data_IF_869075467976
#
_entry.id   IF_869075467976
#
_cell.length_a   1.000
_cell.length_b   1.000
_cell.length_c   1.000
_cell.angle_alpha   90.00
_cell.angle_beta   90.00
_cell.angle_gamma   90.00
#
_symmetry.space_group_name_H-M   'P 1'
#
loop_
_entity.id
_entity.type
_entity.pdbx_description
1 polymer ?
#
# COMPACT_ATOMS: atom_id res chain seq x y z
N UNK A 1 2.29 -2.58 -14.38
CA UNK A 1 2.51 -2.00 -13.15
C UNK A 1 1.36 -3.02 -12.35
N UNK A 2 1.53 -3.89 -11.21
CA UNK A 2 0.87 -4.56 -10.56
C UNK A 2 -0.92 -4.37 -10.20
N UNK A 3 -1.06 -5.21 -9.97
CA UNK A 3 -2.60 -4.93 -9.77
C UNK A 3 -3.10 -5.74 -8.50
N UNK A 4 -4.02 -5.65 -7.63
CA UNK A 4 -4.60 -6.23 -6.26
C UNK A 4 -5.72 -6.03 -5.74
N UNK A 5 -6.45 -6.69 -5.30
CA UNK A 5 -8.13 -6.95 -4.72
C UNK A 5 -7.85 -6.31 -3.36
N UNK A 6 -8.22 -5.02 -3.08
CA UNK A 6 -8.21 -4.52 -1.52
C UNK A 6 -9.73 -4.47 -1.38
N UNK A 7 -9.90 -4.21 0.27
CA UNK A 7 -11.14 -4.31 0.60
C UNK A 7 -11.73 -3.12 1.54
N UNK A 8 -12.87 -2.36 0.58
CA UNK A 8 -13.22 -1.03 1.18
C UNK A 8 -14.33 -1.04 1.42
N UNK A 9 -14.73 0.35 2.23
CA UNK A 9 -16.16 0.00 3.23
C UNK A 9 -16.97 0.30 1.60
N UNK A 10 -18.20 0.11 2.44
CA UNK A 10 -19.66 0.46 1.51
C UNK A 10 -19.23 1.92 0.48
N UNK A 11 -19.33 1.71 -0.89
CA UNK A 11 -19.61 2.80 -1.80
C UNK A 11 -18.28 4.34 -1.42
N UNK A 12 -16.87 2.86 -1.33
CA UNK A 12 -16.23 4.53 -0.95
C UNK A 12 -15.54 4.56 -2.39
N UNK A 13 -15.82 6.13 -2.00
CA UNK A 13 -15.17 7.17 -2.60
C UNK A 13 -13.10 7.10 -2.47
N UNK A 14 -12.67 6.71 -3.25
CA UNK A 14 -11.09 7.15 -3.02
C UNK A 14 -10.48 8.56 -3.13
N UNK A 15 -10.62 9.05 -1.84
CA UNK A 15 -10.04 10.52 -2.47
C UNK A 15 -8.90 10.93 -3.35
N UNK A 16 -8.93 12.41 -3.89
CA UNK A 16 -8.46 13.01 -4.98
C UNK A 16 -7.77 14.14 -4.23
N UNK A 17 -6.59 14.30 -4.96
CA UNK A 17 -5.62 15.62 -4.60
C UNK A 17 -5.22 16.21 -6.18
N UNK A 18 -5.20 17.45 -5.67
CA UNK A 18 -4.38 18.67 -6.74
C UNK A 18 -3.10 17.66 -7.09
N UNK A 19 -1.97 17.61 -8.05
CA UNK A 19 -1.33 17.31 -8.38
C UNK A 19 -0.64 18.21 -8.82
N UNK A 20 0.70 19.05 -7.90
CA UNK A 20 0.91 20.18 -8.27
C UNK A 20 2.00 20.80 -8.88
N UNK A 21 2.39 19.53 -9.84
CA UNK A 21 2.96 19.34 -10.90
C UNK A 21 2.40 19.98 -11.84
N UNK A 22 1.05 19.53 -12.43
CA UNK A 22 0.28 19.71 -13.27
C UNK A 22 -0.96 19.89 -13.56
N UNK A 23 -1.40 20.26 -12.02
CA UNK A 23 -2.50 21.15 -11.06
C UNK A 23 -4.01 20.03 -11.72
N UNK A 24 -3.46 18.82 -12.04
CA UNK A 24 -5.19 17.94 -12.39
C UNK A 24 -5.25 17.31 -11.03
N UNK A 25 -6.40 16.75 -11.02
CA UNK A 25 -7.32 15.83 -9.76
C UNK A 25 -7.08 14.99 -10.10
N UNK A 26 -6.22 14.21 -9.41
CA UNK A 26 -5.85 13.00 -9.43
C UNK A 26 -6.05 12.42 -7.94
N UNK A 27 -5.75 10.87 -8.26
CA UNK A 27 -6.39 10.25 -6.77
C UNK A 27 -5.03 9.92 -5.72
N UNK A 28 -5.37 10.47 -4.76
CA UNK A 28 -4.50 10.67 -2.89
C UNK A 28 -3.85 8.67 -2.81
N UNK A 29 -2.43 8.91 -3.10
CA UNK A 29 -1.76 7.94 -2.69
C UNK A 29 -1.93 7.32 -1.39
N UNK A 30 -2.28 6.28 -0.98
CA UNK A 30 -2.71 5.92 0.40
C UNK A 30 -2.11 4.91 0.52
N UNK A 31 -1.56 4.65 2.47
CA UNK A 31 -1.01 3.36 2.82
C UNK A 31 -2.12 2.41 2.84
N UNK A 32 -1.63 1.42 2.93
CA UNK A 32 -2.71 -0.01 2.78
C UNK A 32 -2.97 -0.47 3.73
N UNK A 33 -1.99 -0.09 4.99
CA UNK A 33 -1.75 -0.22 6.51
C UNK A 33 -3.09 0.26 7.18
N UNK A 34 -4.08 -0.24 7.98
CA UNK A 34 -5.22 0.40 8.74
C UNK A 34 -4.28 1.36 9.91
N UNK A 35 -5.22 2.80 9.43
CA UNK A 35 -4.80 3.82 10.53
C UNK A 35 -4.87 3.72 12.36
N UNK A 36 -5.26 2.54 12.29
CA UNK A 36 -5.30 1.26 14.02
C UNK A 36 -3.90 1.28 13.83
N UNK A 37 -3.56 0.56 13.35
CA UNK A 37 -2.15 0.31 13.53
C UNK A 37 -0.67 0.86 13.50
N UNK A 38 -0.90 1.69 12.26
CA UNK A 38 -0.07 2.60 12.12
C UNK A 38 0.01 4.03 13.70
N UNK A 39 -0.95 4.06 14.11
CA UNK A 39 -0.85 5.02 15.74
C UNK A 39 -0.65 4.16 16.83
N UNK A 40 -1.02 2.98 16.60
CA UNK A 40 -0.01 2.06 17.74
C UNK A 40 1.04 1.71 17.41
N UNK A 41 2.05 1.76 16.60
CA UNK A 41 3.30 1.71 16.38
C UNK A 41 3.85 3.04 16.43
N UNK A 42 3.14 3.78 16.36
CA UNK A 42 3.65 5.58 16.25
C UNK A 42 3.65 5.89 18.07
N UNK A 43 2.66 5.64 19.00
CA UNK A 43 2.71 5.62 20.33
C UNK A 43 3.93 4.63 20.57
N UNK A 44 4.60 3.63 20.43
CA UNK A 44 5.36 2.46 21.11
C UNK A 44 6.81 3.53 20.34
N UNK A 45 6.92 4.00 19.09
CA UNK A 45 8.38 4.24 18.67
C UNK A 45 8.32 5.87 19.37
N UNK A 46 7.18 6.74 19.56
CA UNK A 46 7.17 8.13 20.40
C UNK A 46 7.94 7.77 22.12
N UNK A 47 7.20 6.51 22.54
CA UNK A 47 7.28 6.32 23.92
C UNK A 47 8.68 5.92 24.10
N UNK A 48 9.23 4.90 22.79
CA UNK A 48 10.75 4.84 23.07
C UNK A 48 11.46 5.82 22.84
N UNK A 49 11.27 7.02 21.60
CA UNK A 49 12.22 7.99 21.45
C UNK A 49 12.72 8.92 22.71
N UNK A 50 11.32 9.33 23.80
CA UNK A 50 11.19 9.62 25.07
C UNK A 50 12.17 9.44 25.93
N UNK A 51 12.24 7.52 26.34
CA UNK A 51 13.02 6.55 27.13
C UNK A 51 14.04 6.96 26.88
N UNK A 52 14.57 7.10 25.09
CA UNK A 52 16.10 7.21 25.07
C UNK A 52 16.19 8.62 25.13
N UNK A 53 15.56 9.65 24.70
CA UNK A 53 15.79 11.24 24.94
C UNK A 53 16.38 11.30 26.31
N UNK A 54 15.36 10.89 27.26
CA UNK A 54 15.56 11.01 29.07
C UNK A 54 17.26 10.21 29.21
N UNK A 55 17.23 9.13 28.65
CA UNK A 55 18.60 8.63 29.04
C UNK A 55 19.88 9.46 28.51
N UNK A 56 19.78 10.09 27.52
CA UNK A 56 20.86 11.01 26.57
C UNK A 56 20.88 12.29 27.68
N UNK A 57 19.82 12.44 28.01
CA UNK A 57 19.74 13.73 28.99
C UNK A 57 20.67 13.12 30.30
N UNK A 58 20.43 12.30 30.91
CA UNK A 58 21.16 12.17 32.27
C UNK A 58 22.81 11.04 31.56
N UNK A 59 23.15 11.45 30.21
CA UNK A 59 24.15 11.47 30.50
C UNK A 59 24.39 9.92 29.54
N UNK A 60 23.44 9.43 29.15
CA UNK A 60 24.30 8.25 28.10
C UNK A 60 24.69 8.67 26.79
N UNK A 61 25.43 7.49 26.71
CA UNK A 61 26.48 7.76 25.14
C UNK A 61 25.52 7.17 23.89
N UNK A 62 26.06 7.61 23.03
CA UNK A 62 25.78 6.93 21.81
C UNK A 62 26.55 6.61 20.84
N UNK A 63 26.52 5.70 20.21
CA UNK A 63 27.95 5.23 19.38
C UNK A 63 27.38 4.99 18.32
N UNK A 64 27.80 5.73 17.21
CA UNK A 64 27.78 5.20 15.60
C UNK A 64 28.70 5.33 14.72
N UNK A 65 29.05 4.31 14.24
CA UNK A 65 30.26 4.63 13.32
C UNK A 65 31.33 4.94 14.02
N UNK A 66 32.03 5.89 13.82
CA UNK A 66 33.52 6.43 14.42
C UNK A 66 32.58 8.07 15.12
N UNK A 67 31.43 7.89 15.28
CA UNK A 67 30.92 9.93 15.76
C UNK A 67 30.48 8.81 17.32
N UNK A 68 30.79 9.88 18.30
CA UNK A 68 30.17 9.86 19.69
C UNK A 68 29.38 10.63 19.79
N UNK A 69 27.66 10.57 20.48
CA UNK A 69 26.78 11.70 20.73
C UNK A 69 26.16 11.46 22.24
N UNK A 70 26.55 13.11 22.51
CA UNK A 70 26.22 13.08 24.21
C UNK A 70 26.45 14.38 24.47
N UNK A 71 25.70 14.96 25.73
CA UNK A 71 25.10 16.09 26.12
C UNK A 71 26.57 16.47 26.51
N UNK A 72 27.66 15.97 27.05
CA UNK A 72 28.86 16.59 27.21
C UNK A 72 29.73 16.64 26.18
N UNK A 73 29.28 16.39 25.25
CA UNK A 73 30.17 16.99 23.39
C UNK A 73 29.59 18.10 23.06
N UNK A 74 28.01 18.36 23.50
CA UNK A 74 27.54 19.21 23.30
C UNK A 74 26.56 19.09 22.00
N UNK A 75 26.33 17.54 22.19
CA UNK A 75 25.12 17.18 21.05
C UNK A 75 23.54 17.42 21.86
N UNK A 76 22.44 17.31 20.82
CA UNK A 76 21.27 17.12 21.14
C UNK A 76 20.92 15.71 21.23
N UNK A 77 19.92 14.95 21.62
CA UNK A 77 19.66 13.09 21.19
C UNK A 77 19.29 14.11 19.71
N UNK A 78 18.33 14.59 19.22
CA UNK A 78 17.92 14.73 17.60
C UNK A 78 18.88 14.66 16.94
N UNK A 79 20.45 15.42 17.59
CA UNK A 79 21.95 15.37 16.47
C UNK A 79 21.85 13.19 16.28
N UNK A 80 21.56 12.96 16.98
CA UNK A 80 21.37 11.20 17.05
C UNK A 80 20.35 10.91 16.33
N UNK A 81 19.29 11.13 16.92
CA UNK A 81 17.46 10.03 17.05
C UNK A 81 17.00 10.57 15.43
N UNK A 82 18.02 12.07 14.83
CA UNK A 82 16.34 12.89 14.63
C UNK A 82 15.65 13.23 15.36
N UNK A 83 14.31 13.76 14.69
CA UNK A 83 13.00 14.14 15.15
C UNK A 83 12.33 13.37 16.01
N UNK A 84 11.14 13.78 16.81
CA UNK A 84 10.27 12.62 16.93
C UNK A 84 9.82 12.03 16.24
N UNK A 85 8.73 10.56 16.76
CA UNK A 85 7.97 10.32 15.17
C UNK A 85 6.76 11.69 14.87
N UNK A 86 6.71 11.48 13.43
CA UNK A 86 5.12 12.29 13.14
C UNK A 86 4.24 11.49 13.49
N UNK A 87 2.98 12.67 14.09
CA UNK A 87 1.85 11.81 14.31
C UNK A 87 1.16 11.14 13.13
N UNK A 88 0.66 10.17 12.69
CA UNK A 88 0.18 9.73 11.57
C UNK A 88 -0.96 10.68 11.41
N UNK A 89 -1.33 10.99 9.88
CA UNK A 89 -2.72 11.66 9.44
C UNK A 89 -3.32 10.19 9.45
N UNK A 90 -5.12 10.16 9.78
CA UNK A 90 -6.03 9.37 9.06
C UNK A 90 -6.70 9.61 7.77
N UNK A 91 -6.15 10.71 7.06
CA UNK A 91 -6.26 10.89 5.94
C UNK A 91 -5.40 10.30 4.54
N UNK A 92 -4.63 9.84 5.09
CA UNK A 92 -2.92 8.98 4.46
C UNK A 92 -3.40 7.49 4.55
N UNK A 93 -4.23 6.89 5.23
CA UNK A 93 -4.51 5.45 5.41
C UNK A 93 -5.82 4.96 4.91
N UNK A 94 -5.71 3.98 3.94
CA UNK A 94 -7.12 3.03 3.60
C UNK A 94 -8.08 2.71 4.81
N UNK A 95 -9.07 3.29 4.81
CA UNK A 95 -10.40 2.54 5.41
C UNK A 95 -10.60 0.98 4.77
N UNK A 96 -10.84 -0.32 6.26
CA UNK A 96 -10.33 -1.31 5.67
C UNK A 96 -12.34 -1.40 5.50
N UNK A 97 -12.99 -1.74 4.88
CA UNK A 97 -14.44 -2.69 5.03
C UNK A 97 -14.57 -4.17 4.30
N UNK A 98 -15.54 -3.87 3.71
CA UNK A 98 -16.43 -5.41 3.44
C UNK A 98 -16.34 -5.65 1.86
N UNK A 99 -16.35 -4.27 0.93
CA UNK A 99 -16.27 -4.47 0.07
C UNK A 99 -14.91 -4.58 -0.87
N UNK A 100 -15.12 -5.36 -2.24
CA UNK A 100 -13.78 -5.58 -3.01
C UNK A 100 -13.82 -4.81 -4.14
N UNK A 101 -12.66 -3.99 -4.23
CA UNK A 101 -11.99 -3.19 -5.26
C UNK A 101 -10.59 -3.28 -6.07
N UNK A 102 -10.97 -3.41 -7.53
CA UNK A 102 -9.08 -3.85 -8.06
C UNK A 102 -8.17 -2.02 -7.95
N UNK A 103 -7.02 -2.50 -7.32
CA UNK A 103 -6.37 -1.37 -7.33
C UNK A 103 -4.73 -1.51 -8.12
N UNK A 104 -4.44 -0.51 -8.88
CA UNK A 104 -2.98 -0.92 -8.84
C UNK A 104 -2.06 -0.82 -7.51
N UNK A 105 -1.21 -1.63 -7.71
CA UNK A 105 0.44 -2.14 -6.92
C UNK A 105 1.08 -1.13 -6.13
N UNK A 106 1.33 -0.19 -7.71
CA UNK A 106 2.69 0.40 -7.29
C UNK A 106 2.57 1.83 -7.28
N UNK A 107 1.36 2.56 -7.47
CA UNK A 107 0.81 3.48 -6.94
C UNK A 107 -0.07 3.46 -5.97
N UNK A 108 0.78 3.85 -4.57
CA UNK A 108 -0.28 3.13 -3.34
C UNK A 108 -1.33 3.91 -3.29
N UNK A 109 -2.55 2.85 -4.15
CA UNK A 109 -3.80 3.42 -3.73
C UNK A 109 -4.69 4.14 -5.21
N UNK A 110 -4.25 3.97 -6.62
CA UNK A 110 -5.04 3.89 -7.66
C UNK A 110 -6.18 2.98 -7.77
N UNK A 111 -7.34 3.31 -7.47
CA UNK A 111 -8.73 2.32 -8.09
C UNK A 111 -8.70 2.13 -9.31
N UNK A 112 -8.70 0.64 -9.50
CA UNK A 112 -9.06 0.63 -11.19
C UNK A 112 -10.58 0.13 -11.34
N UNK A 113 -11.43 -0.23 -10.42
CA UNK A 113 -12.45 -0.53 -10.59
C UNK A 113 -13.44 0.72 -9.65
N UNK A 114 -14.68 0.79 -9.44
CA UNK A 114 -15.89 0.70 -8.44
C UNK A 114 -15.41 -0.21 -7.76
N UNK A 115 -16.19 -0.16 -6.14
CA UNK A 115 -16.53 -0.80 -4.79
C UNK A 115 -17.17 -1.88 -5.54
N UNK A 116 -17.36 -2.84 -4.86
CA UNK A 116 -18.43 -3.91 -5.38
C UNK A 116 -18.88 -5.16 -4.07
N UNK A 117 -19.98 -5.22 -3.65
CA UNK A 117 -20.53 -6.11 -2.57
C UNK A 117 -19.63 -7.53 -2.75
N UNK A 118 -19.69 -7.85 -3.67
CA UNK A 118 -19.59 -9.48 -3.89
C UNK A 118 -18.37 -9.52 -4.97
N UNK A 119 -17.44 -10.67 -4.93
CA UNK A 119 -16.24 -10.43 -6.32
C UNK A 119 -17.04 -10.93 -7.30
N UNK A 120 -18.21 -11.80 -7.51
CA UNK A 120 -18.76 -11.88 -8.81
C UNK A 120 -19.20 -10.25 -9.45
N UNK A 121 -20.34 -9.73 -8.51
CA UNK A 121 -20.62 -8.13 -9.06
C UNK A 121 -18.89 -7.56 -9.50
N UNK A 122 -17.99 -7.46 -9.21
CA UNK A 122 -16.69 -7.04 -9.83
C UNK A 122 -16.00 -7.73 -11.13
N UNK A 123 -16.06 -9.00 -10.96
CA UNK A 123 -15.93 -9.95 -11.89
C UNK A 123 -17.33 -9.69 -13.29
N UNK A 124 -18.39 -9.38 -12.73
CA UNK A 124 -19.15 -8.87 -14.53
C UNK A 124 -18.77 -7.59 -14.99
N UNK A 125 -18.47 -7.14 -13.69
CA UNK A 125 -17.93 -5.19 -13.77
C UNK A 125 -16.87 -5.55 -14.79
N UNK A 126 -16.01 -5.93 -14.55
CA UNK A 126 -14.58 -6.33 -15.18
C UNK A 126 -14.61 -6.71 -17.24
N UNK A 127 -15.58 -7.63 -17.29
CA UNK A 127 -15.74 -8.13 -18.30
C UNK A 127 -16.52 -7.06 -19.39
N UNK A 128 -17.06 -6.50 -18.68
CA UNK A 128 -18.46 -5.74 -19.32
C UNK A 128 -17.59 -3.92 -19.59
N UNK A 129 -16.69 -3.87 -18.94
CA UNK A 129 -16.38 -2.39 -18.67
C UNK A 129 -14.98 -2.32 -18.80
N UNK A 130 -14.11 -1.59 -19.42
CA UNK A 130 -12.99 -0.80 -19.47
C UNK A 130 -12.99 -0.51 -17.83
N UNK A 131 -11.33 -0.97 -17.52
CA UNK A 131 -11.15 -0.65 -15.91
C UNK A 131 -10.49 1.07 -16.28
N UNK A 132 -9.94 1.73 -15.06
CA UNK A 132 -9.56 3.22 -15.26
C UNK A 132 -8.68 3.02 -15.56
N UNK A 133 -7.72 2.56 -16.54
CA UNK A 133 -6.71 2.71 -16.91
C UNK A 133 -6.99 2.33 -18.84
N UNK A 134 -8.62 1.83 -19.51
CA UNK A 134 -8.90 1.63 -20.54
C UNK A 134 -9.12 -0.40 -20.92
N UNK A 135 -8.49 -0.85 -19.98
CA UNK A 135 -8.26 -2.30 -20.24
C UNK A 135 -9.62 -2.63 -19.62
N UNK A 136 -9.97 -3.77 -20.94
CA UNK A 136 -10.92 -4.67 -20.95
C UNK A 136 -10.69 -6.02 -20.34
N UNK A 137 -11.26 -7.20 -19.16
CA UNK A 137 -10.54 -7.98 -18.46
C UNK A 137 -11.94 -9.18 -19.44
N UNK A 138 -10.64 -9.82 -19.51
CA UNK A 138 -11.33 -11.61 -19.57
C UNK A 138 -11.97 -11.79 -18.46
N UNK A 139 -13.36 -13.15 -18.21
CA UNK A 139 -13.68 -13.70 -17.06
C UNK A 139 -12.79 -14.54 -16.49
N UNK A 140 -11.93 -15.08 -17.21
CA UNK A 140 -10.75 -15.85 -16.95
C UNK A 140 -9.52 -14.92 -16.04
N UNK A 141 -9.11 -14.14 -16.76
CA UNK A 141 -8.48 -12.48 -15.63
C UNK A 141 -8.63 -12.52 -14.80
N UNK A 142 -10.13 -11.98 -14.68
CA UNK A 142 -10.72 -11.83 -13.50
C UNK A 142 -11.06 -12.12 -12.47
N UNK A 143 -11.48 -13.31 -12.92
CA UNK A 143 -11.43 -15.30 -11.73
C UNK A 143 -9.77 -15.15 -11.33
N UNK A 144 -9.10 -15.17 -12.11
CA UNK A 144 -7.54 -15.39 -11.63
C UNK A 144 -7.18 -14.15 -10.84
N UNK A 145 -7.07 -12.42 -10.85
CA UNK A 145 -6.97 -12.12 -10.06
C UNK A 145 -7.79 -11.66 -8.62
N UNK A 146 -8.98 -12.30 -8.49
CA UNK A 146 -9.91 -12.58 -7.48
C UNK A 146 -9.38 -13.45 -6.62
N UNK A 147 -8.73 -14.53 -7.36
CA UNK A 147 -8.31 -15.89 -6.70
C UNK A 147 -6.83 -15.51 -5.99
N UNK A 148 -5.60 -14.47 -6.74
CA UNK A 148 -4.57 -14.70 -6.54
C UNK A 148 -4.80 -13.46 -5.62
N UNK A 149 -5.23 -12.36 -5.60
CA UNK A 149 -5.56 -11.27 -4.30
C UNK A 149 -4.27 -10.29 -4.46
N UNK A 150 -3.44 -10.57 -5.16
CA UNK A 150 -2.60 -9.75 -5.66
C UNK A 150 -2.08 -10.43 -7.29
N UNK A 151 -1.35 -9.59 -8.31
CA UNK A 151 -0.54 -9.76 -9.38
C UNK A 151 0.71 -9.29 -9.54
N UNK A 152 1.67 -9.87 -9.59
CA UNK A 152 2.52 -8.27 -10.22
C UNK A 152 2.69 -7.95 -11.36
N UNK A 153 3.45 -6.78 -11.54
CA UNK A 153 3.49 -6.28 -12.81
C UNK A 153 3.93 -7.43 -14.15
N UNK A 154 4.76 -8.48 -13.43
CA UNK A 154 5.04 -9.03 -15.37
C UNK A 154 5.53 -10.45 -14.59
N UNK A 155 5.03 -11.50 -15.20
CA UNK A 155 5.88 -12.99 -14.90
C UNK A 155 6.60 -13.53 -15.93
N UNK A 156 8.24 -14.53 -15.88
CA UNK A 156 8.61 -15.28 -16.92
C UNK A 156 8.26 -16.48 -16.57
N UNK A 157 7.96 -17.53 -17.01
CA UNK A 157 7.64 -18.68 -16.53
C UNK A 157 8.36 -19.34 -17.86
N UNK A 158 8.95 -20.48 -17.78
CA UNK A 158 9.36 -21.46 -18.88
C UNK A 158 9.59 -20.53 -20.28
N UNK A 159 10.25 -19.31 -19.94
CA UNK A 159 10.60 -18.56 -21.10
C UNK A 159 9.57 -17.69 -21.75
N UNK A 160 8.37 -18.19 -21.33
CA UNK A 160 7.31 -17.13 -21.71
C UNK A 160 7.07 -16.14 -20.53
N UNK A 161 6.66 -14.58 -21.70
CA UNK A 161 6.51 -13.50 -20.94
C UNK A 161 5.15 -13.04 -20.47
N UNK A 162 4.60 -12.98 -19.41
CA UNK A 162 3.36 -12.57 -19.21
C UNK A 162 3.27 -11.16 -18.79
N UNK A 163 2.49 -10.05 -18.67
CA UNK A 163 1.83 -8.83 -18.45
C UNK A 163 0.77 -8.40 -17.56
N UNK A 164 0.98 -7.66 -16.60
CA UNK A 164 -0.42 -6.93 -15.91
C UNK A 164 -1.53 -7.88 -16.36
N UNK A 165 -2.53 -7.70 -16.53
CA UNK A 165 -3.57 -8.33 -16.36
C UNK A 165 -3.58 -10.26 -17.20
N UNK A 166 -2.66 -10.52 -17.95
CA UNK A 166 -2.08 -11.87 -18.32
C UNK A 166 -1.80 -12.42 -17.41
N UNK A 167 -1.03 -11.62 -16.16
CA UNK A 167 -0.10 -12.85 -15.45
C UNK A 167 -1.30 -12.88 -14.29
N UNK A 168 -2.67 -12.25 -14.14
CA UNK A 168 -3.86 -12.94 -13.67
C UNK A 168 -4.35 -14.25 -13.99
N UNK A 169 -4.36 -14.25 -15.56
CA UNK A 169 -5.26 -15.22 -16.15
C UNK A 169 -4.58 -16.53 -15.97
N UNK A 170 -2.75 -16.24 -16.00
CA UNK A 170 -1.69 -17.64 -15.61
C UNK A 170 -2.31 -17.98 -14.30
N UNK A 171 -2.59 -17.50 -13.42
CA UNK A 171 -2.78 -17.91 -12.12
C UNK A 171 -4.05 -18.66 -11.78
N UNK A 172 -5.04 -18.60 -13.07
CA UNK A 172 -6.16 -19.12 -13.15
C UNK A 172 -5.78 -20.78 -13.97
N UNK A 173 -5.02 -20.54 -15.18
CA UNK A 173 -4.48 -22.16 -15.86
C UNK A 173 -3.80 -22.96 -14.75
N UNK A 174 -2.78 -22.87 -13.79
CA UNK A 174 -1.65 -23.21 -13.12
C UNK A 174 -2.81 -24.48 -12.28
N UNK A 175 -3.89 -24.35 -11.76
CA UNK A 175 -4.41 -25.13 -11.45
C UNK A 175 -5.75 -26.31 -11.77
N UNK A 176 -5.58 -26.20 -13.58
CA UNK A 176 -5.95 -27.02 -14.35
C UNK A 176 -4.83 -28.28 -15.00
N UNK A 177 -3.48 -27.94 -14.00
CA UNK A 177 -2.32 -28.47 -14.76
C UNK A 177 -2.36 -29.52 -13.52
N UNK A 178 -2.62 -29.58 -12.14
CA UNK A 178 -2.80 -30.61 -10.96
C UNK A 178 -3.94 -31.48 -10.52
N UNK A 179 -4.44 -31.71 -11.98
CA UNK A 179 -5.97 -32.67 -11.29
C UNK A 179 -5.34 -33.60 -12.35
#
# INVERSE_FOLDING_TARGET
MGREIRRVPANWEHPKRINPCNNKKEFRPMYQRGFKEAYADFEKELKRWYQEYEAFENGKIFNYKDKIYSKQNGNTYEDWAGEPPLQPNPYDYMSIGDWYQLFEDVSEGTPLSPPFKTKEELIEWLIHNDDYWGNRWTRKQAEGIIKAGSTPSGLLVNGRSYWGKEVAGYYNEKDKEIK
#
